data_IF_533658189299
#
_entry.id   IF_533658189299
#
_cell.length_a   1.000
_cell.length_b   1.000
_cell.length_c   1.000
_cell.angle_alpha   90.00
_cell.angle_beta   90.00
_cell.angle_gamma   90.00
#
_symmetry.space_group_name_H-M   'P 1'
#
loop_
_entity.id
_entity.type
_entity.pdbx_description
1 polymer ?
#
# COMPACT_ATOMS: atom_id res chain seq x y z
N UNK A 1 32.20 6.61 6.31
CA UNK A 1 32.38 6.12 5.21
C UNK A 1 31.38 6.25 4.13
N UNK A 2 30.98 6.53 3.23
CA UNK A 2 29.46 6.61 2.59
C UNK A 2 28.75 5.64 2.24
N UNK A 3 30.07 4.41 2.56
CA UNK A 3 29.36 3.32 2.66
C UNK A 3 28.60 2.83 3.57
N UNK A 4 28.38 3.27 5.25
CA UNK A 4 27.89 3.08 6.34
C UNK A 4 27.19 4.35 6.59
N UNK A 5 25.96 4.79 6.74
CA UNK A 5 25.08 5.07 6.83
C UNK A 5 24.46 4.65 8.15
N UNK A 6 23.73 5.24 9.44
CA UNK A 6 23.44 4.58 10.02
C UNK A 6 21.59 4.39 9.48
N UNK A 7 20.88 5.00 8.91
CA UNK A 7 19.74 5.08 7.96
C UNK A 7 19.34 4.41 7.17
N UNK A 8 20.37 3.95 6.20
CA UNK A 8 20.80 2.85 5.07
C UNK A 8 20.00 1.60 5.57
N UNK A 9 20.39 1.07 6.40
CA UNK A 9 19.68 0.01 6.57
C UNK A 9 18.21 -0.39 6.90
N UNK A 10 17.79 1.00 7.43
CA UNK A 10 16.51 1.21 7.21
C UNK A 10 15.21 1.64 6.13
N UNK A 11 16.51 2.38 5.44
CA UNK A 11 15.86 2.49 4.06
C UNK A 11 15.92 1.44 2.84
N UNK A 12 16.92 0.51 2.94
CA UNK A 12 16.63 -0.78 2.60
C UNK A 12 15.56 -1.53 2.64
N UNK A 13 15.75 -1.89 4.52
CA UNK A 13 14.13 -2.52 4.45
C UNK A 13 13.10 -1.89 4.28
N UNK A 14 13.09 -0.56 4.09
CA UNK A 14 11.39 -0.01 3.81
C UNK A 14 11.36 -0.12 1.83
N UNK A 15 12.18 -0.18 1.16
CA UNK A 15 12.55 -0.37 0.01
C UNK A 15 12.01 -1.45 -0.71
N UNK A 16 12.54 -2.72 0.13
CA UNK A 16 12.15 -4.12 0.34
C UNK A 16 10.61 -4.60 0.53
N UNK A 17 9.80 -3.57 0.82
CA UNK A 17 8.89 -3.74 1.59
C UNK A 17 7.41 -2.48 0.93
N UNK A 18 8.50 -2.19 -0.45
CA UNK A 18 7.17 -0.93 -1.24
C UNK A 18 7.10 -0.69 -2.54
N UNK A 19 6.94 -0.35 -3.04
CA UNK A 19 6.80 -0.81 -4.66
C UNK A 19 6.99 1.06 -5.48
N UNK A 20 8.70 1.02 -4.97
CA UNK A 20 8.60 2.54 -5.48
C UNK A 20 9.87 2.50 -6.41
N UNK A 21 9.87 2.90 -7.62
CA UNK A 21 10.51 3.32 -8.96
C UNK A 21 12.13 3.49 -8.20
N UNK A 22 13.06 3.05 -9.30
CA UNK A 22 14.44 3.99 -9.46
C UNK A 22 14.51 5.95 -9.38
N UNK A 23 13.38 5.93 -10.30
CA UNK A 23 13.31 7.74 -10.63
C UNK A 23 12.56 8.24 -9.60
N UNK A 24 11.98 7.81 -8.61
CA UNK A 24 11.45 8.25 -6.69
C UNK A 24 12.14 8.19 -6.18
N UNK A 25 12.70 6.61 -5.75
CA UNK A 25 13.89 7.06 -4.81
C UNK A 25 14.90 8.30 -5.83
N UNK A 26 15.45 8.66 -6.78
CA UNK A 26 16.11 9.52 -7.12
C UNK A 26 15.70 11.37 -6.57
N UNK A 27 14.35 10.82 -7.13
CA UNK A 27 13.62 12.34 -6.89
C UNK A 27 14.12 12.65 -5.61
N UNK A 28 13.26 11.75 -4.58
CA UNK A 28 13.60 11.98 -3.21
C UNK A 28 14.81 12.44 -2.61
N UNK A 29 16.00 12.10 -3.08
CA UNK A 29 17.82 12.22 -3.12
C UNK A 29 17.97 13.49 -3.80
N UNK A 30 17.54 14.04 -4.51
CA UNK A 30 17.56 15.32 -5.17
C UNK A 30 17.84 16.48 -4.25
N UNK A 31 18.26 17.47 -4.27
CA UNK A 31 18.00 18.66 -3.48
C UNK A 31 16.72 19.39 -3.74
N UNK A 32 16.12 19.52 -3.12
CA UNK A 32 14.86 20.78 -3.42
C UNK A 32 14.77 21.80 -3.53
N UNK A 33 15.63 22.52 -2.71
CA UNK A 33 16.60 24.15 -3.02
C UNK A 33 18.37 24.08 -2.86
N UNK A 34 18.69 25.01 -3.15
CA UNK A 34 20.33 25.48 -3.07
C UNK A 34 20.58 25.15 -1.69
N UNK A 35 21.86 24.37 -1.21
CA UNK A 35 22.69 23.92 -0.33
C UNK A 35 21.56 23.12 0.94
N UNK A 36 20.78 22.44 0.33
CA UNK A 36 19.71 21.68 1.09
C UNK A 36 21.06 20.70 1.60
N UNK A 37 20.28 20.17 2.92
CA UNK A 37 21.48 19.07 3.53
C UNK A 37 21.13 18.11 3.19
N UNK A 38 21.95 16.94 2.63
CA UNK A 38 21.70 15.39 2.89
C UNK A 38 21.20 15.05 3.58
N UNK A 39 21.05 15.02 4.78
CA UNK A 39 20.19 14.39 5.74
C UNK A 39 18.36 14.70 5.76
N UNK A 40 18.18 16.17 4.81
CA UNK A 40 17.09 16.39 4.81
C UNK A 40 16.66 15.26 3.37
N UNK A 41 17.62 15.06 2.86
CA UNK A 41 17.39 14.66 1.54
C UNK A 41 16.74 13.30 1.84
N UNK A 42 17.23 12.62 3.13
CA UNK A 42 17.23 11.20 3.24
C UNK A 42 15.97 11.07 3.94
N UNK A 43 15.80 12.01 5.16
CA UNK A 43 14.51 12.07 5.33
C UNK A 43 13.69 11.89 5.29
N UNK A 44 13.46 12.88 3.90
CA UNK A 44 12.34 13.00 2.80
C UNK A 44 12.27 11.32 2.30
N UNK A 45 12.99 11.26 1.78
CA UNK A 45 13.04 9.73 1.01
C UNK A 45 12.44 9.01 2.25
N UNK A 46 12.41 8.48 3.34
CA UNK A 46 12.25 7.80 4.59
C UNK A 46 10.73 7.80 4.96
N UNK A 47 10.41 9.39 4.51
CA UNK A 47 8.67 9.88 4.91
C UNK A 47 7.77 9.41 3.82
N UNK A 48 8.63 9.32 2.27
CA UNK A 48 7.92 8.75 1.10
C UNK A 48 7.70 7.09 1.22
N UNK A 49 8.67 6.85 1.59
CA UNK A 49 8.42 5.34 1.76
C UNK A 49 7.77 4.79 2.64
N UNK A 50 7.99 5.59 3.86
CA UNK A 50 6.76 4.81 5.02
C UNK A 50 5.13 5.60 5.07
N UNK A 51 4.90 6.64 3.93
CA UNK A 51 3.70 6.45 3.55
C UNK A 51 3.37 5.69 2.36
N UNK A 52 4.27 5.47 1.12
CA UNK A 52 4.05 4.23 0.60
C UNK A 52 3.45 3.05 1.12
N UNK A 53 4.17 2.64 2.24
CA UNK A 53 4.12 1.11 2.57
C UNK A 53 2.31 1.32 3.46
N UNK A 54 2.21 3.09 3.98
CA UNK A 54 1.10 2.86 4.69
C UNK A 54 -0.49 2.91 3.67
N UNK A 55 -0.40 3.65 2.71
CA UNK A 55 -1.24 3.81 1.42
C UNK A 55 -1.32 2.38 0.97
N UNK A 56 -0.32 1.31 0.69
CA UNK A 56 -0.30 0.36 0.39
C UNK A 56 -1.38 -0.73 1.06
N UNK A 57 -1.04 -0.65 3.01
CA UNK A 57 -1.56 -1.51 3.20
C UNK A 57 -3.13 -1.15 3.25
N UNK A 58 -3.55 0.58 3.45
CA UNK A 58 -4.83 0.88 3.55
C UNK A 58 -5.95 0.58 2.57
N UNK A 59 -5.03 0.24 1.17
CA UNK A 59 -5.43 -0.41 0.09
C UNK A 59 -5.98 -1.57 -0.02
N UNK A 60 -5.41 -2.38 0.59
CA UNK A 60 -5.34 -3.60 0.43
C UNK A 60 -6.40 -4.02 1.39
N UNK A 61 -6.50 -3.71 3.00
CA UNK A 61 -8.01 -3.65 3.80
C UNK A 61 -9.12 -3.24 3.01
N UNK A 62 -8.90 -1.86 2.27
CA UNK A 62 -10.48 -1.61 1.73
C UNK A 62 -11.19 -2.69 0.26
N UNK A 63 -10.02 -3.28 -0.30
CA UNK A 63 -10.30 -3.75 -1.31
C UNK A 63 -10.91 -5.39 -0.32
N UNK A 64 -9.92 -5.90 0.65
CA UNK A 64 -10.19 -6.99 1.45
C UNK A 64 -11.98 -7.14 1.60
N UNK A 65 -12.15 -5.88 2.47
CA UNK A 65 -13.70 -5.52 3.39
C UNK A 65 -14.71 -5.17 1.66
N UNK A 66 -14.65 -4.79 0.68
CA UNK A 66 -15.26 -4.31 -0.40
C UNK A 66 -15.55 -5.81 -1.06
N UNK A 67 -14.55 -6.79 -1.25
CA UNK A 67 -14.81 -8.18 -1.88
C UNK A 67 -15.48 -9.11 -0.22
N UNK A 68 -15.22 -8.66 0.43
CA UNK A 68 -16.05 -9.61 1.49
C UNK A 68 -17.29 -8.91 1.65
N UNK A 69 -17.96 -7.40 1.74
CA UNK A 69 -18.98 -7.36 1.26
C UNK A 69 -20.03 -8.10 -0.07
N UNK A 70 -19.47 -7.58 -1.04
CA UNK A 70 -19.65 -7.96 -2.58
C UNK A 70 -20.02 -9.96 -2.63
N UNK A 71 -19.14 -10.30 -1.90
CA UNK A 71 -19.37 -11.67 -1.49
C UNK A 71 -20.51 -12.50 -0.38
N UNK A 72 -21.18 -11.46 0.72
CA UNK A 72 -22.25 -11.59 0.94
C UNK A 72 -23.69 -11.57 0.49
N UNK A 73 -23.30 -10.39 -0.06
CA UNK A 73 -24.56 -10.14 -1.09
C UNK A 73 -25.08 -10.77 -2.06
N UNK A 74 -24.40 -11.53 -2.79
CA UNK A 74 -24.14 -12.56 -3.53
C UNK A 74 -24.88 -14.10 -3.04
N UNK A 75 -24.29 -14.37 -1.93
CA UNK A 75 -24.41 -15.65 -1.23
C UNK A 75 -25.93 -15.43 -0.70
N UNK A 76 -26.80 -14.44 -0.27
CA UNK A 76 -27.60 -13.99 0.35
C UNK A 76 -28.77 -13.87 -0.64
N UNK A 77 -28.97 -13.24 -2.37
CA UNK A 77 -29.34 -13.71 -3.18
C UNK A 77 -29.31 -14.80 -3.97
N UNK A 78 -28.56 -15.50 -3.54
CA UNK A 78 -28.15 -16.92 -4.31
C UNK A 78 -29.98 -17.88 -3.29
N UNK A 79 -29.80 -17.71 -2.43
CA UNK A 79 -30.35 -17.71 -1.09
C UNK A 79 -31.72 -17.73 -1.22
N UNK A 80 -32.42 -16.52 -1.51
CA UNK A 80 -33.78 -16.07 -1.51
C UNK A 80 -34.17 -16.13 -2.97
N UNK A 81 -33.62 -16.75 -3.86
CA UNK A 81 -33.86 -17.26 -5.26
C UNK A 81 -34.11 -18.33 -4.77
N UNK A 82 -33.31 -19.52 -4.52
CA UNK A 82 -33.17 -21.50 -4.86
C UNK A 82 -34.67 -21.69 -3.41
N UNK A 83 -35.14 -20.53 -2.63
CA UNK A 83 -36.21 -20.50 -1.81
C UNK A 83 -37.69 -20.54 -2.22
N UNK A 84 -37.79 -19.31 -3.30
CA UNK A 84 -38.83 -19.30 -4.30
C UNK A 84 -39.40 -20.60 -5.28
N UNK A 85 -38.48 -20.94 -5.75
CA UNK A 85 -38.61 -22.04 -6.99
C UNK A 85 -38.75 -23.45 -5.95
N UNK A 86 -38.77 -24.12 -4.75
CA UNK A 86 -39.37 -24.76 -4.19
C UNK A 86 -40.63 -25.00 -3.98
N UNK A 87 -41.61 -24.06 -3.65
CA UNK A 87 -42.83 -24.45 -3.64
C UNK A 87 -44.14 -24.63 -4.46
N UNK A 88 -43.91 -25.01 -5.84
CA UNK A 88 -44.60 -25.30 -6.94
C UNK A 88 -44.80 -26.56 -7.56
N UNK A 89 -44.69 -27.41 -6.60
CA UNK A 89 -45.15 -29.26 -7.34
C UNK A 89 -45.77 -29.79 -5.71
N UNK A 90 -47.31 -29.36 -5.41
CA UNK A 90 -48.36 -30.30 -4.91
C UNK A 90 -49.79 -30.30 -5.81
#
# INVERSE_FOLDING_TARGET
>A
SIESHPLFDTVRCLLEETNVTPADVAENLMPKVANEDAEASLERLIQALRTSKEEAKMKAEKEAEMKAVNSSEIVAEDKEIKEKIGNGKS
#
